data_IF_096736018196
#
_entry.id   IF_096736018196
#
_cell.length_a   1.000
_cell.length_b   1.000
_cell.length_c   1.000
_cell.angle_alpha   90.00
_cell.angle_beta   90.00
_cell.angle_gamma   90.00
#
_symmetry.space_group_name_H-M   'P 1'
#
loop_
_entity.id
_entity.type
_entity.pdbx_description
1 polymer ?
#
# COMPACT_ATOMS: atom_id res chain seq x y z
N UNK A 1 -11.53 -9.36 -38.73
CA UNK A 1 -11.33 -7.82 -37.91
C UNK A 1 -10.37 -7.01 -37.63
N UNK A 2 -9.57 -6.80 -39.17
CA UNK A 2 -7.73 -5.84 -38.55
C UNK A 2 -8.53 -5.46 -37.37
N UNK A 3 -8.14 -5.40 -36.07
CA UNK A 3 -7.01 -4.45 -35.45
C UNK A 3 -6.55 -3.73 -35.07
N UNK A 4 -6.54 -2.47 -36.12
CA UNK A 4 -5.92 -1.65 -36.39
C UNK A 4 -5.83 -0.55 -35.25
N UNK A 5 -4.85 -0.40 -34.24
CA UNK A 5 -4.65 -0.11 -33.14
C UNK A 5 -3.35 -0.93 -32.70
N UNK A 6 -2.45 0.13 -31.99
CA UNK A 6 -1.41 -0.19 -30.37
C UNK A 6 -2.55 -1.01 -29.31
N UNK A 7 -2.19 -2.31 -29.13
CA UNK A 7 -2.76 -2.61 -28.03
C UNK A 7 -1.65 -2.62 -26.39
N UNK A 8 -1.85 -2.29 -26.06
CA UNK A 8 -1.24 -1.80 -24.22
C UNK A 8 -2.18 -3.22 -23.15
N UNK A 9 -0.91 -3.26 -22.50
CA UNK A 9 -0.93 -4.35 -21.50
C UNK A 9 -2.22 -3.63 -20.34
N UNK A 10 -3.23 -4.55 -19.93
CA UNK A 10 -4.35 -3.65 -19.00
C UNK A 10 -3.67 -4.06 -17.33
N UNK A 11 -3.06 -3.32 -17.07
CA UNK A 11 -2.38 -3.33 -15.83
C UNK A 11 -3.60 -3.39 -14.80
N UNK A 12 -5.05 -2.88 -15.11
CA UNK A 12 -5.74 -2.97 -13.91
C UNK A 12 -6.15 -4.88 -13.77
N UNK A 13 -6.35 -5.72 -15.11
CA UNK A 13 -6.49 -7.25 -14.96
C UNK A 13 -5.26 -7.87 -14.23
N UNK A 14 -5.88 -9.14 -13.58
CA UNK A 14 -5.60 -10.16 -12.27
C UNK A 14 -5.64 -11.10 -13.30
N UNK A 15 -4.00 -11.65 -12.78
CA UNK A 15 -3.74 -13.32 -13.00
C UNK A 15 -3.70 -14.18 -11.66
N UNK A 16 -4.63 -15.12 -11.21
CA UNK A 16 -4.93 -16.07 -10.39
C UNK A 16 -4.21 -17.50 -11.04
N UNK A 17 -3.04 -17.78 -10.55
CA UNK A 17 -2.64 -19.72 -10.93
C UNK A 17 -2.78 -20.53 -9.56
N UNK A 18 -3.95 -21.41 -10.47
CA UNK A 18 -4.36 -22.06 -9.59
C UNK A 18 -3.61 -23.67 -9.87
N UNK A 19 -3.35 -23.76 -8.50
CA UNK A 19 -2.21 -25.08 -8.40
C UNK A 19 -3.19 -26.24 -7.79
N UNK A 20 -3.02 -27.24 -8.13
CA UNK A 20 -3.35 -28.57 -7.24
C UNK A 20 -2.04 -29.26 -7.35
N UNK A 21 -1.39 -29.98 -5.95
CA UNK A 21 -0.97 -30.70 -5.72
C UNK A 21 0.18 -30.60 -6.31
N UNK A 22 1.30 -29.09 -6.14
CA UNK A 22 1.87 -28.45 -6.90
C UNK A 22 1.88 -28.52 -8.31
N UNK A 23 0.76 -28.75 -8.94
CA UNK A 23 1.30 -28.41 -10.40
C UNK A 23 -0.21 -27.68 -10.98
N UNK A 24 0.42 -26.77 -11.80
CA UNK A 24 -0.22 -25.78 -11.78
C UNK A 24 -1.41 -26.32 -12.82
N UNK A 25 -2.53 -26.46 -12.42
CA UNK A 25 -4.03 -26.33 -13.47
C UNK A 25 -4.57 -25.90 -14.14
N UNK A 26 -4.73 -23.94 -13.61
CA UNK A 26 -5.47 -23.31 -14.52
C UNK A 26 -4.58 -21.98 -14.32
N UNK A 27 -5.14 -21.09 -14.93
CA UNK A 27 -5.02 -19.62 -14.78
C UNK A 27 -6.42 -19.06 -15.28
N UNK A 28 -6.41 -18.20 -13.85
CA UNK A 28 -7.99 -17.55 -14.23
C UNK A 28 -7.82 -16.11 -14.22
N UNK A 29 -7.98 -15.37 -15.34
CA UNK A 29 -7.77 -13.92 -15.81
C UNK A 29 -9.20 -13.20 -15.12
N UNK A 30 -8.98 -12.24 -14.32
CA UNK A 30 -9.99 -11.28 -14.19
C UNK A 30 -9.64 -9.71 -14.83
N UNK A 31 -10.32 -9.29 -15.80
CA UNK A 31 -10.25 -8.17 -16.10
C UNK A 31 -11.79 -7.16 -16.35
N UNK A 32 -11.17 -5.72 -16.14
CA UNK A 32 -12.43 -5.09 -16.37
C UNK A 32 -12.63 -5.06 -17.63
N UNK A 33 -13.81 -4.89 -18.51
CA UNK A 33 -14.53 -4.29 -19.91
C UNK A 33 -14.82 -3.54 -19.93
N UNK A 34 -15.92 -2.93 -19.35
CA UNK A 34 -16.55 -2.01 -19.60
C UNK A 34 -18.05 -1.53 -18.41
N UNK A 35 -17.73 -0.26 -18.03
CA UNK A 35 -18.27 -0.20 -16.79
C UNK A 35 -18.18 -1.05 -15.88
N UNK A 36 -19.14 -1.52 -14.32
CA UNK A 36 -18.69 -1.96 -13.58
C UNK A 36 -18.16 -3.46 -14.01
N UNK A 37 -18.56 -4.00 -14.77
CA UNK A 37 -18.46 -5.38 -15.41
C UNK A 37 -16.93 -6.06 -15.64
N UNK A 38 -16.66 -7.05 -14.84
CA UNK A 38 -15.46 -7.95 -14.47
C UNK A 38 -15.87 -9.02 -15.47
N UNK A 39 -14.40 -9.14 -16.84
CA UNK A 39 -14.75 -10.66 -17.82
C UNK A 39 -13.85 -11.41 -16.78
N UNK A 40 -14.42 -12.50 -16.05
CA UNK A 40 -13.24 -13.54 -15.82
C UNK A 40 -13.26 -14.64 -16.24
N UNK A 41 -12.12 -15.23 -16.69
CA UNK A 41 -11.66 -16.45 -17.91
C UNK A 41 -10.75 -17.21 -17.35
N UNK A 42 -11.09 -18.35 -17.19
CA UNK A 42 -10.54 -19.30 -17.07
C UNK A 42 -9.88 -20.32 -18.04
N UNK A 43 -8.48 -19.87 -18.15
CA UNK A 43 -7.86 -20.84 -19.11
C UNK A 43 -7.03 -22.35 -18.27
N UNK A 44 -7.22 -23.37 -19.14
CA UNK A 44 -6.90 -24.42 -18.89
C UNK A 44 -5.57 -24.77 -19.74
N UNK A 45 -4.64 -25.63 -18.78
CA UNK A 45 -3.30 -26.35 -19.90
C UNK A 45 -3.74 -27.09 -20.82
N UNK A 46 -4.68 -27.80 -21.10
CA UNK A 46 -5.03 -28.57 -21.48
C UNK A 46 -5.76 -27.84 -22.85
N UNK A 47 -6.54 -27.02 -23.13
CA UNK A 47 -7.76 -26.98 -24.12
C UNK A 47 -6.84 -25.49 -24.40
N UNK A 48 -6.00 -24.88 -24.12
CA UNK A 48 -5.42 -23.73 -24.54
C UNK A 48 -3.90 -23.68 -23.83
N UNK A 49 -2.89 -24.47 -24.37
CA UNK A 49 -1.51 -24.65 -23.79
C UNK A 49 -0.26 -23.91 -23.98
N UNK A 50 -0.85 -23.07 -25.26
CA UNK A 50 -0.19 -21.82 -25.92
C UNK A 50 -0.37 -20.77 -24.89
N UNK A 51 -1.99 -20.27 -24.69
CA UNK A 51 -2.09 -19.22 -23.86
C UNK A 51 -1.90 -19.09 -22.63
N UNK A 52 -2.33 -20.50 -22.16
CA UNK A 52 -1.20 -20.81 -20.80
C UNK A 52 0.25 -20.79 -20.63
N UNK A 53 0.75 -21.16 -21.73
CA UNK A 53 2.30 -20.83 -21.35
C UNK A 53 2.90 -19.89 -21.35
N UNK A 54 1.82 -18.50 -22.20
CA UNK A 54 1.85 -17.15 -22.32
C UNK A 54 1.79 -16.17 -20.71
N UNK A 55 0.01 -16.55 -20.09
CA UNK A 55 -0.07 -16.00 -19.27
C UNK A 55 1.03 -16.67 -17.79
N UNK A 56 1.70 -17.60 -18.21
CA UNK A 56 2.84 -18.18 -16.56
C UNK A 56 3.60 -17.37 -17.04
N UNK A 57 4.30 -17.47 -18.28
CA UNK A 57 5.61 -15.91 -18.34
C UNK A 57 5.19 -14.90 -17.66
N UNK A 58 4.10 -14.11 -18.17
CA UNK A 58 3.03 -12.97 -17.85
C UNK A 58 3.14 -12.91 -16.36
N UNK A 59 2.56 -13.94 -15.83
CA UNK A 59 2.33 -13.96 -14.20
C UNK A 59 3.86 -14.23 -13.65
N UNK A 60 4.74 -14.38 -13.86
CA UNK A 60 5.82 -14.44 -13.26
C UNK A 60 7.27 -13.52 -13.66
N UNK A 61 6.91 -12.41 -15.21
CA UNK A 61 7.41 -11.72 -15.35
C UNK A 61 6.64 -10.38 -14.71
N UNK A 62 5.62 -10.37 -14.87
CA UNK A 62 4.84 -8.95 -14.53
C UNK A 62 5.00 -8.25 -15.61
N UNK A 63 5.40 -8.46 -16.80
CA UNK A 63 4.86 -8.16 -18.38
C UNK A 63 5.10 -8.99 -19.15
N UNK A 64 4.48 -8.89 -20.12
CA UNK A 64 4.82 -9.34 -22.10
C UNK A 64 5.21 -8.37 -22.28
N UNK A 65 6.58 -8.42 -23.69
CA UNK A 65 6.81 -7.52 -24.57
C UNK A 65 5.86 -7.96 -25.91
N UNK A 66 4.78 -6.92 -25.97
CA UNK A 66 3.88 -6.88 -26.76
C UNK A 66 4.25 -7.29 -28.38
N UNK A 67 5.99 -6.81 -28.74
CA UNK A 67 6.27 -7.00 -30.18
C UNK A 67 6.83 -9.05 -30.01
N UNK A 68 6.53 -9.56 -29.39
CA UNK A 68 6.86 -11.04 -29.22
C UNK A 68 5.53 -11.90 -29.67
N UNK A 69 4.17 -11.14 -29.66
CA UNK A 69 3.04 -11.75 -29.87
C UNK A 69 2.82 -12.33 -31.06
N UNK A 70 2.15 -13.26 -31.99
CA UNK A 70 1.60 -13.51 -32.48
C UNK A 70 0.10 -12.39 -32.67
N UNK A 71 -0.51 -11.90 -33.87
CA UNK A 71 -1.72 -11.40 -33.81
C UNK A 71 -2.67 -12.74 -33.24
N UNK A 72 -2.74 -13.80 -33.22
CA UNK A 72 -3.87 -14.63 -33.08
C UNK A 72 -3.66 -14.58 -31.28
N UNK A 73 -2.50 -14.82 -30.32
CA UNK A 73 -2.41 -14.39 -29.40
C UNK A 73 -2.48 -12.83 -29.13
N UNK A 74 -2.67 -12.03 -29.36
CA UNK A 74 -2.65 -10.44 -29.25
C UNK A 74 -4.18 -10.77 -29.40
N UNK A 75 -5.00 -11.28 -30.16
CA UNK A 75 -6.14 -10.56 -30.32
C UNK A 75 -7.13 -11.94 -28.96
N UNK A 76 -6.46 -12.80 -28.79
CA UNK A 76 -6.81 -13.71 -27.46
C UNK A 76 -6.86 -12.95 -26.24
N UNK A 77 -5.27 -12.40 -26.27
CA UNK A 77 -5.26 -11.44 -25.23
C UNK A 77 -6.03 -10.60 -25.14
N UNK A 78 -6.68 -9.37 -26.15
CA UNK A 78 -7.49 -8.27 -25.88
C UNK A 78 -8.86 -9.26 -25.74
N UNK A 79 -9.10 -10.58 -26.13
CA UNK A 79 -10.95 -10.81 -25.94
C UNK A 79 -10.97 -11.23 -24.13
N UNK A 80 -9.57 -11.74 -23.87
CA UNK A 80 -9.85 -11.84 -22.41
C UNK A 80 -9.65 -10.40 -21.63
N UNK A 81 -9.12 -9.44 -22.40
CA UNK A 81 -9.06 -8.17 -21.26
C UNK A 81 -7.40 -8.03 -20.88
N UNK A 82 -6.86 -8.65 -21.45
CA UNK A 82 -5.55 -8.37 -20.57
C UNK A 82 -5.03 -7.22 -21.86
N UNK A 83 -5.14 -7.18 -23.06
CA UNK A 83 -4.72 -6.10 -24.10
C UNK A 83 -5.50 -5.28 -24.08
N UNK A 84 -5.58 -3.68 -23.64
CA UNK A 84 -6.66 -2.88 -24.35
C UNK A 84 -6.12 -1.91 -25.16
N UNK A 85 -6.72 -0.84 -25.83
CA UNK A 85 -6.46 0.38 -26.28
C UNK A 85 -5.79 1.24 -25.28
N UNK A 86 -4.89 2.09 -25.58
CA UNK A 86 -4.34 2.85 -24.78
C UNK A 86 -4.92 4.03 -24.15
N UNK A 87 -5.72 4.42 -24.88
CA UNK A 87 -7.21 5.44 -24.49
C UNK A 87 -7.51 4.97 -23.32
N UNK A 88 -7.94 3.60 -22.73
CA UNK A 88 -8.29 3.16 -21.61
C UNK A 88 -7.67 2.73 -20.44
N UNK A 89 -6.21 2.89 -20.66
CA UNK A 89 -5.29 2.93 -19.78
C UNK A 89 -5.53 4.04 -18.56
N UNK A 90 -6.64 3.97 -17.82
CA UNK A 90 -6.30 4.61 -16.53
C UNK A 90 -5.37 4.61 -15.38
N UNK A 91 -4.23 5.15 -15.78
CA UNK A 91 -3.09 5.31 -15.31
C UNK A 91 -3.62 6.37 -13.29
N UNK A 92 -3.64 5.40 -12.61
CA UNK A 92 -3.52 6.00 -11.57
C UNK A 92 -2.46 6.76 -10.51
N UNK A 93 -2.48 8.18 -10.46
CA UNK A 93 -0.95 8.70 -10.28
C UNK A 93 -1.53 8.60 -9.44
N UNK A 94 -0.63 7.36 -8.53
CA UNK A 94 -0.43 7.10 -6.91
C UNK A 94 -0.29 8.08 -6.01
N UNK A 95 1.21 8.94 -6.30
CA UNK A 95 1.81 9.70 -5.67
C UNK A 95 2.85 10.50 -6.71
N UNK A 96 1.53 11.54 -6.55
CA UNK A 96 2.57 12.98 -7.78
C UNK A 96 2.65 13.59 -7.00
N UNK A 97 4.10 14.35 -7.07
CA UNK A 97 4.92 15.89 -6.30
C UNK A 97 4.52 16.88 -7.25
N UNK A 98 3.86 16.75 -8.61
CA UNK A 98 3.90 17.59 -9.58
C UNK A 98 3.07 18.84 -9.07
N UNK A 99 3.55 19.73 -9.16
CA UNK A 99 2.72 21.49 -8.76
C UNK A 99 1.88 21.96 -9.68
N UNK A 100 2.14 21.01 -10.89
CA UNK A 100 1.21 21.28 -11.95
C UNK A 100 -0.24 20.72 -12.15
N UNK A 101 -0.48 20.06 -10.64
CA UNK A 101 -1.51 19.33 -10.62
C UNK A 101 -2.46 20.20 -10.16
N UNK A 102 -3.03 20.81 -10.22
CA UNK A 102 -4.00 22.03 -10.04
C UNK A 102 -5.10 21.35 -9.08
N UNK A 103 -5.25 19.86 -8.34
CA UNK A 103 -6.14 19.16 -7.86
C UNK A 103 -5.77 19.80 -6.52
N UNK A 104 -7.01 19.60 -5.63
CA UNK A 104 -7.07 20.55 -4.21
C UNK A 104 -5.91 19.71 -3.42
N UNK A 105 -5.10 20.69 -2.61
CA UNK A 105 -3.76 19.77 -1.92
C UNK A 105 -5.17 18.25 -1.26
N UNK A 106 -4.45 17.27 -1.33
CA UNK A 106 -5.20 15.81 -1.23
C UNK A 106 -4.83 15.22 0.56
N UNK A 107 -3.92 16.64 0.94
CA UNK A 107 -3.10 16.84 2.55
C UNK A 107 -4.61 17.27 3.36
N UNK A 108 -5.16 16.74 4.06
CA UNK A 108 -5.88 17.00 5.27
C UNK A 108 -5.49 18.33 5.42
N UNK A 109 -5.87 19.38 5.85
CA UNK A 109 -5.39 21.22 6.07
C UNK A 109 -4.90 20.40 7.53
N UNK A 110 -4.97 19.74 8.52
CA UNK A 110 -4.18 19.23 9.67
C UNK A 110 -3.14 18.42 9.74
N UNK A 111 -2.85 18.06 8.26
CA UNK A 111 -1.43 17.51 7.98
C UNK A 111 -0.57 18.43 7.99
N UNK A 112 -1.18 19.56 7.71
CA UNK A 112 0.02 21.03 7.24
C UNK A 112 0.85 21.29 9.02
N UNK A 113 -0.30 21.20 9.80
CA UNK A 113 0.29 21.66 11.16
C UNK A 113 1.53 20.98 11.95
N UNK A 114 1.92 19.76 11.58
CA UNK A 114 3.05 19.01 11.99
C UNK A 114 4.34 20.07 11.46
N UNK A 115 4.38 21.06 10.50
CA UNK A 115 5.68 21.34 9.34
C UNK A 115 5.41 23.06 9.64
N UNK A 116 4.84 23.99 10.28
CA UNK A 116 4.17 25.27 9.89
C UNK A 116 5.58 25.82 10.15
N UNK A 117 6.06 25.59 11.20
CA UNK A 117 7.78 26.29 11.09
C UNK A 117 8.65 26.25 10.51
N UNK A 118 8.78 25.70 9.29
CA UNK A 118 9.97 25.11 8.68
C UNK A 118 10.13 25.95 6.98
N UNK A 119 8.87 26.75 6.80
CA UNK A 119 8.64 27.33 5.02
C UNK A 119 9.42 28.52 5.30
N UNK A 120 9.91 29.01 6.44
CA UNK A 120 11.02 30.01 6.33
C UNK A 120 12.10 29.73 6.76
N UNK A 121 12.78 28.43 7.20
CA UNK A 121 13.90 28.38 7.47
C UNK A 121 14.82 28.54 6.39
N UNK A 122 16.04 29.02 6.67
CA UNK A 122 17.25 29.38 6.03
C UNK A 122 17.99 28.28 5.37
N UNK A 123 18.15 27.03 6.32
CA UNK A 123 19.10 25.49 6.46
C UNK A 123 18.32 24.71 5.43
N UNK A 124 17.75 25.01 4.47
CA UNK A 124 17.11 24.01 3.54
C UNK A 124 17.98 23.02 3.15
N UNK A 125 17.67 21.72 2.97
CA UNK A 125 18.38 20.69 2.10
C UNK A 125 17.77 19.57 2.05
N UNK A 126 18.18 19.00 0.33
CA UNK A 126 17.85 17.65 0.69
C UNK A 126 17.71 16.48 1.44
N UNK A 127 16.63 16.10 2.08
CA UNK A 127 17.10 14.91 3.03
C UNK A 127 17.87 13.93 2.58
N UNK A 128 18.84 13.41 3.68
CA UNK A 128 19.44 12.31 3.55
C UNK A 128 19.19 11.53 3.02
N UNK A 129 18.07 10.85 3.44
CA UNK A 129 17.17 9.88 3.61
C UNK A 129 16.53 9.41 1.95
N UNK A 130 16.73 10.58 1.02
CA UNK A 130 15.96 10.40 -0.36
C UNK A 130 17.22 9.44 -0.77
N UNK A 131 16.00 8.50 -1.49
CA UNK A 131 16.96 7.42 -2.62
C UNK A 131 15.99 7.75 -3.71
N UNK A 132 16.25 7.84 -4.76
CA UNK A 132 16.06 8.16 -5.95
C UNK A 132 15.74 6.34 -6.87
N UNK A 133 14.97 6.60 -7.68
CA UNK A 133 14.97 5.03 -8.55
C UNK A 133 14.66 5.81 -9.59
N UNK A 134 15.29 5.79 -10.78
CA UNK A 134 15.32 5.93 -12.37
C UNK A 134 14.84 5.01 -12.79
N UNK A 135 15.43 4.76 -14.72
CA UNK A 135 14.36 4.34 -15.59
C UNK A 135 14.55 2.62 -14.94
N UNK A 136 14.98 2.45 -14.04
CA UNK A 136 15.60 1.08 -14.06
C UNK A 136 13.77 0.31 -13.03
N UNK A 137 13.31 1.31 -12.70
CA UNK A 137 11.80 1.29 -11.98
C UNK A 137 12.05 1.30 -10.40
N UNK A 138 11.46 1.27 -9.87
CA UNK A 138 11.06 1.00 -8.22
C UNK A 138 11.74 -0.27 -8.19
N UNK A 139 11.67 -0.83 -6.86
CA UNK A 139 12.94 -1.61 -6.09
C UNK A 139 12.03 -3.03 -6.53
N UNK A 140 12.11 -4.20 -6.92
CA UNK A 140 11.88 -5.37 -7.14
C UNK A 140 10.83 -5.67 -5.66
N UNK A 141 10.49 -5.19 -5.12
CA UNK A 141 9.78 -5.64 -3.64
C UNK A 141 8.47 -4.70 -3.89
N UNK A 142 8.56 -3.36 -4.40
CA UNK A 142 7.62 -2.61 -5.11
C UNK A 142 6.97 -3.08 -6.42
N UNK A 143 7.78 -3.91 -7.24
CA UNK A 143 6.59 -4.52 -8.33
C UNK A 143 6.05 -5.83 -7.88
N UNK A 144 4.99 -6.01 -7.68
CA UNK A 144 4.07 -6.89 -7.39
C UNK A 144 4.15 -8.30 -8.26
N UNK A 145 4.31 -9.91 -7.63
CA UNK A 145 5.01 -10.83 -8.56
C UNK A 145 3.73 -11.28 -9.17
N UNK A 146 2.47 -10.95 -9.09
CA UNK A 146 1.38 -11.73 -9.64
C UNK A 146 -0.53 -10.78 -9.45
N UNK A 147 0.45 -9.83 -10.15
CA UNK A 147 -1.32 -8.62 -10.54
C UNK A 147 -0.59 -7.77 -11.87
N UNK A 148 -1.03 -7.10 -12.40
CA UNK A 148 -0.72 -7.03 -13.61
C UNK A 148 -1.18 -5.17 -12.92
N UNK A 149 -1.39 -4.85 -11.98
CA UNK A 149 -2.16 -4.02 -11.23
C UNK A 149 -0.72 -3.16 -10.81
N UNK A 150 0.39 -3.02 -10.83
CA UNK A 150 1.13 -2.27 -10.36
C UNK A 150 1.01 -1.10 -10.34
N UNK A 151 0.53 -0.50 -8.39
CA UNK A 151 0.02 0.74 -8.29
C UNK A 151 1.79 1.58 -8.88
N UNK A 152 2.91 1.23 -9.04
CA UNK A 152 4.15 1.86 -9.51
C UNK A 152 4.63 1.89 -11.19
N UNK A 153 4.14 3.02 -11.58
CA UNK A 153 4.61 3.07 -12.74
C UNK A 153 6.12 2.92 -13.63
N UNK A 154 6.14 1.67 -14.41
CA UNK A 154 7.94 1.75 -14.01
C UNK A 154 8.73 3.14 -15.09
N UNK A 155 7.50 3.23 -16.09
CA UNK A 155 7.72 4.28 -16.38
C UNK A 155 8.25 5.53 -16.18
N UNK A 156 7.92 5.62 -14.43
CA UNK A 156 7.94 6.99 -13.86
C UNK A 156 9.34 7.30 -13.17
N UNK A 157 9.69 8.27 -12.96
CA UNK A 157 10.85 8.53 -11.98
C UNK A 157 10.05 8.32 -10.62
N UNK A 158 10.94 7.41 -9.55
CA UNK A 158 10.36 7.62 -8.29
C UNK A 158 11.30 8.11 -7.20
N UNK A 159 11.07 8.81 -5.98
CA UNK A 159 11.24 9.04 -4.74
C UNK A 159 11.13 8.40 -3.45
N UNK A 160 11.66 8.12 -2.76
CA UNK A 160 11.18 6.84 -1.44
C UNK A 160 12.04 7.82 -0.08
N UNK A 161 11.56 8.71 0.79
CA UNK A 161 11.86 9.30 1.77
C UNK A 161 11.77 8.23 3.11
N UNK A 162 12.76 8.31 3.52
CA UNK A 162 13.21 7.12 5.10
C UNK A 162 13.23 7.93 6.09
N UNK A 163 12.43 9.05 6.61
CA UNK A 163 13.09 9.82 7.34
C UNK A 163 12.14 9.81 8.95
N UNK A 164 11.42 9.09 8.96
CA UNK A 164 10.90 8.80 10.25
C UNK A 164 11.11 6.92 10.63
N UNK A 165 11.80 7.10 11.71
CA UNK A 165 11.77 5.51 12.08
C UNK A 165 10.65 5.00 12.85
N UNK A 166 9.71 5.10 13.13
CA UNK A 166 8.41 4.94 13.34
C UNK A 166 7.25 5.11 12.26
N UNK A 167 7.40 5.18 10.94
CA UNK A 167 6.90 5.30 10.16
C UNK A 167 7.10 4.79 8.95
N UNK A 168 6.23 4.05 8.15
CA UNK A 168 6.58 3.97 6.72
C UNK A 168 7.16 4.49 5.76
N UNK A 169 7.86 4.41 4.75
CA UNK A 169 9.20 5.80 4.17
C UNK A 169 7.43 6.30 3.07
N UNK A 170 8.04 7.40 2.84
CA UNK A 170 7.10 7.52 1.68
C UNK A 170 8.03 8.13 0.54
N UNK A 171 6.74 7.30 -0.66
CA UNK A 171 6.80 7.53 -1.77
C UNK A 171 6.59 8.48 -3.00
N UNK A 172 7.16 8.61 -3.70
CA UNK A 172 6.51 9.87 -5.18
C UNK A 172 6.94 9.58 -6.26
N UNK A 173 6.10 9.52 -7.09
CA UNK A 173 6.49 9.76 -8.26
C UNK A 173 6.88 11.28 -8.38
N UNK A 174 8.16 11.84 -9.24
CA UNK A 174 8.48 13.19 -9.40
C UNK A 174 8.45 13.74 -10.66
N UNK A 175 8.01 14.64 -10.52
CA UNK A 175 7.97 15.78 -12.56
C UNK A 175 9.57 16.50 -12.05
N UNK A 176 9.14 16.70 -13.39
CA UNK A 176 10.72 17.82 -13.72
C UNK A 176 11.30 18.92 -12.91
N UNK A 177 10.30 19.64 -12.25
CA UNK A 177 10.89 20.69 -11.24
C UNK A 177 10.88 19.89 -10.05
N UNK A 178 10.60 19.03 -9.76
CA UNK A 178 11.21 18.42 -8.29
C UNK A 178 12.42 18.16 -8.87
N UNK A 179 12.99 17.22 -9.99
CA UNK A 179 14.14 16.43 -10.51
C UNK A 179 15.20 17.99 -10.31
N UNK A 180 14.99 18.86 -10.91
CA UNK A 180 15.70 20.40 -11.31
C UNK A 180 15.86 20.76 -9.74
N UNK A 181 15.31 20.81 -9.24
CA UNK A 181 15.35 21.32 -7.39
C UNK A 181 16.46 20.39 -6.82
N UNK A 182 16.28 19.14 -6.57
CA UNK A 182 16.81 17.70 -6.32
C UNK A 182 18.19 18.58 -6.84
N UNK A 183 18.34 18.55 -7.81
CA UNK A 183 19.79 18.85 -8.62
C UNK A 183 20.57 19.60 -8.18
N UNK A 184 19.69 20.69 -7.77
CA UNK A 184 20.69 22.11 -7.17
C UNK A 184 20.85 21.59 -5.91
N UNK A 185 20.11 21.24 -5.27
CA UNK A 185 19.98 20.53 -3.80
C UNK A 185 21.81 19.57 -3.54
N UNK A 186 21.46 18.58 -4.58
CA UNK A 186 22.50 17.81 -4.01
C UNK A 186 24.01 18.39 -4.41
N UNK A 187 23.90 19.58 -5.46
CA UNK A 187 25.14 20.09 -5.77
C UNK A 187 25.71 21.27 -4.23
N UNK A 188 25.00 20.93 -3.61
CA UNK A 188 24.86 22.07 -2.14
C UNK A 188 24.33 23.29 -2.47
N UNK A 189 24.01 23.48 -3.45
CA UNK A 189 22.91 25.09 -3.50
C UNK A 189 21.94 25.23 -3.17
N UNK A 190 21.45 26.13 -2.56
CA UNK A 190 20.30 26.64 -2.05
C UNK A 190 18.57 26.10 -2.39
N UNK A 191 17.53 26.18 -2.27
CA UNK A 191 16.62 26.25 -2.96
C UNK A 191 16.47 27.77 -3.53
N UNK A 192 16.14 27.64 -4.91
CA UNK A 192 16.15 28.84 -5.60
C UNK A 192 14.95 29.71 -5.58
N UNK A 193 14.73 31.10 -4.96
CA UNK A 193 13.52 32.47 -4.73
C UNK A 193 12.68 32.00 -5.66
N UNK A 194 13.09 31.16 -7.16
CA UNK A 194 11.83 31.14 -8.42
C UNK A 194 10.67 30.16 -7.87
N UNK A 195 11.26 29.02 -6.62
CA UNK A 195 10.24 28.42 -6.41
C UNK A 195 9.39 28.80 -5.69
N UNK A 196 8.16 28.17 -6.25
CA UNK A 196 6.76 28.80 -5.52
C UNK A 196 6.66 28.71 -4.30
N UNK A 197 6.32 29.21 -3.32
CA UNK A 197 6.30 28.84 -1.87
C UNK A 197 5.40 27.55 -1.70
N UNK A 198 4.37 27.14 -2.75
CA UNK A 198 3.41 26.04 -2.75
C UNK A 198 4.07 24.48 -3.23
N UNK A 199 5.01 25.00 -4.18
CA UNK A 199 5.97 23.62 -4.13
C UNK A 199 6.93 23.66 -2.95
N UNK A 200 7.71 25.15 -2.38
CA UNK A 200 8.31 24.55 -1.68
C UNK A 200 7.81 23.87 0.00
N UNK A 201 6.91 24.43 0.29
CA UNK A 201 6.00 23.64 0.92
C UNK A 201 5.45 21.99 0.75
N UNK A 202 5.31 21.16 -0.51
CA UNK A 202 4.86 20.30 -0.97
C UNK A 202 5.96 19.28 -0.88
N UNK A 203 7.13 20.17 -0.93
CA UNK A 203 8.68 19.24 -0.91
C UNK A 203 8.95 18.76 0.95
N UNK A 204 8.65 20.54 1.05
CA UNK A 204 9.22 19.81 3.06
C UNK A 204 7.72 18.81 3.65
N UNK A 205 6.89 19.32 2.75
CA UNK A 205 5.30 18.06 3.60
C UNK A 205 5.53 16.42 3.35
N UNK A 206 6.29 15.99 1.99
CA UNK A 206 6.79 15.38 1.09
C UNK A 206 8.08 14.58 1.97
N UNK A 207 9.18 15.34 3.26
CA UNK A 207 10.27 14.90 3.13
C UNK A 207 11.60 15.04 2.42
N UNK A 208 11.06 15.63 1.04
CA UNK A 208 12.34 15.76 0.23
C UNK A 208 13.05 16.32 0.63
N UNK A 209 12.61 18.03 1.07
CA UNK A 209 13.69 18.82 1.49
C UNK A 209 13.50 18.62 3.08
N UNK A 210 14.34 19.36 3.86
CA UNK A 210 14.08 19.28 5.63
C UNK A 210 14.98 20.61 5.87
N UNK A 211 14.63 20.92 7.01
CA UNK A 211 15.62 21.57 7.72
C UNK A 211 16.64 20.78 8.69
N UNK A 212 17.97 21.55 8.42
CA UNK A 212 18.53 20.03 9.71
C UNK A 212 18.75 20.02 10.77
N UNK A 213 18.30 21.16 11.60
CA UNK A 213 18.37 21.43 12.69
C UNK A 213 16.45 20.60 13.55
N UNK A 214 15.65 20.84 12.69
CA UNK A 214 14.54 20.19 13.25
C UNK A 214 14.39 18.93 12.54
N UNK A 215 14.54 18.19 11.65
CA UNK A 215 14.76 16.79 11.55
C UNK A 215 15.46 16.34 12.38
N UNK A 216 16.93 16.69 12.81
CA UNK A 216 17.44 15.97 13.71
C UNK A 216 16.88 15.82 14.93
N UNK A 217 16.04 16.93 15.66
CA UNK A 217 15.27 16.75 17.05
C UNK A 217 14.03 15.88 16.84
N UNK A 218 13.07 15.46 15.53
CA UNK A 218 12.82 14.81 15.33
C UNK A 218 12.74 13.42 15.27
N UNK A 219 13.99 13.19 15.07
CA UNK A 219 14.04 12.02 14.76
C UNK A 219 14.91 11.36 16.28
N UNK A 220 15.09 11.98 16.90
CA UNK A 220 15.46 11.57 18.06
C UNK A 220 14.14 11.19 19.03
N UNK A 221 13.66 12.13 19.09
CA UNK A 221 12.09 11.70 20.02
C UNK A 221 11.43 10.95 18.89
N UNK A 222 11.21 10.27 17.89
CA UNK A 222 10.87 9.40 17.15
C UNK A 222 11.29 7.67 17.85
N UNK A 223 12.66 7.63 17.98
CA UNK A 223 13.38 6.74 18.43
C UNK A 223 12.87 6.67 19.72
N UNK A 224 12.61 7.27 20.76
CA UNK A 224 12.24 7.50 22.54
C UNK A 224 10.76 7.02 22.13
N UNK A 225 10.12 7.52 20.99
CA UNK A 225 8.74 7.31 20.90
C UNK A 225 8.63 5.77 20.31
N UNK A 226 9.69 4.50 20.02
CA UNK A 226 9.63 3.69 19.70
C UNK A 226 10.02 2.54 20.94
N UNK A 227 11.17 3.38 21.59
CA UNK A 227 11.56 2.60 22.89
C UNK A 227 10.48 2.45 24.38
N UNK A 228 9.08 3.54 24.11
CA UNK A 228 8.31 3.34 24.95
C UNK A 228 6.80 2.52 24.22
N UNK A 229 6.99 2.65 22.51
CA UNK A 229 6.17 1.67 22.19
C UNK A 229 6.28 0.03 22.53
N UNK A 230 7.49 0.06 22.25
CA UNK A 230 7.95 -1.21 23.10
C UNK A 230 7.99 -1.90 24.51
N UNK A 231 8.08 -1.22 25.22
CA UNK A 231 8.07 -1.07 26.38
C UNK A 231 6.34 -1.30 26.47
N UNK A 232 5.39 -0.66 26.14
CA UNK A 232 3.83 -0.73 26.21
C UNK A 232 3.37 -2.17 25.60
N UNK A 233 4.39 -2.83 24.07
CA UNK A 233 3.47 -3.73 24.03
C UNK A 233 3.89 -4.96 24.69
N UNK A 234 5.27 -4.68 25.18
CA UNK A 234 5.16 -6.34 26.34
C UNK A 234 4.46 -6.20 27.55
N UNK A 235 4.04 -4.81 27.84
CA UNK A 235 3.44 -4.69 29.46
C UNK A 235 1.71 -5.23 29.00
N UNK A 236 1.10 -4.77 28.00
CA UNK A 236 -0.26 -4.53 27.38
C UNK A 236 -0.13 -5.33 26.87
N UNK A 237 0.62 -5.87 26.03
CA UNK A 237 0.77 -7.25 24.73
C UNK A 237 -0.28 -6.42 23.91
N UNK A 238 -0.71 -5.12 23.48
CA UNK A 238 -0.48 -4.61 22.38
C UNK A 238 0.16 -2.88 22.69
N UNK A 239 0.16 -2.16 21.83
CA UNK A 239 -0.07 -1.03 21.39
C UNK A 239 -0.24 -0.02 19.80
N UNK A 240 -0.76 0.91 20.45
CA UNK A 240 -0.93 2.20 19.17
C UNK A 240 0.36 2.76 18.64
N UNK A 241 0.41 2.61 17.34
CA UNK A 241 1.05 3.51 16.69
C UNK A 241 0.48 4.59 15.98
N UNK A 242 0.89 5.71 16.35
CA UNK A 242 -0.10 6.95 15.64
C UNK A 242 1.04 7.19 14.63
N UNK A 243 0.12 7.36 13.36
CA UNK A 243 0.61 8.30 11.65
C UNK A 243 1.90 7.25 11.43
N UNK A 244 1.53 5.93 11.81
CA UNK A 244 2.68 4.95 11.27
C UNK A 244 2.59 4.75 9.34
N UNK A 245 1.78 5.09 8.84
CA UNK A 245 1.35 5.57 7.41
C UNK A 245 1.52 6.73 7.15
N UNK A 246 2.10 7.86 6.26
CA UNK A 246 1.55 9.50 6.29
C UNK A 246 0.94 9.31 5.33
N UNK A 247 0.11 10.66 5.56
CA UNK A 247 -1.12 10.95 5.25
C UNK A 247 -1.00 11.03 3.91
N UNK A 248 -0.19 11.52 3.24
CA UNK A 248 -0.02 11.34 1.59
C UNK A 248 -0.42 9.94 1.22
N UNK A 249 0.26 9.14 1.44
CA UNK A 249 0.29 7.53 1.29
C UNK A 249 -0.85 7.24 1.58
N UNK A 250 -1.35 7.95 3.03
CA UNK A 250 -3.03 7.23 2.99
C UNK A 250 -3.95 7.70 2.28
N UNK A 251 -3.76 8.61 1.84
CA UNK A 251 -4.50 9.08 0.76
C UNK A 251 -4.95 8.89 -0.45
N UNK A 252 -3.01 8.71 -1.05
CA UNK A 252 -3.47 7.57 -2.52
C UNK A 252 -3.99 6.22 -2.43
N UNK A 253 -3.38 5.48 -1.09
CA UNK A 253 -3.80 4.11 -0.59
C UNK A 253 -5.68 4.62 -1.06
N UNK A 254 -6.26 5.19 -0.64
CA UNK A 254 -7.94 5.46 -0.29
C UNK A 254 -8.02 5.46 -1.78
N UNK A 255 -7.74 6.56 -2.60
CA UNK A 255 -8.11 6.58 -4.01
C UNK A 255 -7.91 5.13 -4.17
N UNK A 256 -7.11 4.74 -4.80
CA UNK A 256 -6.24 3.40 -4.59
C UNK A 256 -7.78 2.48 -4.51
N UNK A 257 -7.84 2.27 -3.12
CA UNK A 257 -8.61 0.78 -2.93
C UNK A 257 -10.18 1.12 -3.36
N UNK A 258 -10.42 2.55 -3.31
CA UNK A 258 -12.13 2.77 -3.76
C UNK A 258 -11.97 2.87 -5.32
N UNK A 259 -11.24 2.98 -6.17
CA UNK A 259 -11.29 2.70 -7.91
C UNK A 259 -11.12 1.17 -7.61
N UNK A 260 -10.45 0.41 -7.02
CA UNK A 260 -10.65 -1.34 -7.12
C UNK A 260 -11.80 -1.71 -6.88
N UNK A 261 -12.90 -1.03 -6.20
CA UNK A 261 -14.24 -1.47 -5.53
C UNK A 261 -14.82 -1.14 -6.55
N UNK A 262 -14.82 0.51 -6.94
CA UNK A 262 -15.71 0.80 -7.94
C UNK A 262 -15.58 0.06 -9.65
N UNK A 263 -14.18 -0.16 -9.65
CA UNK A 263 -14.17 -0.78 -11.12
C UNK A 263 -14.05 -2.26 -10.96
N UNK A 264 -14.73 -2.93 -9.93
CA UNK A 264 -15.22 -4.13 -9.76
C UNK A 264 -13.75 -5.47 -9.38
N UNK A 265 -12.65 -4.70 -9.43
CA UNK A 265 -11.53 -5.68 -8.90
C UNK A 265 -11.70 -6.18 -8.08
N UNK A 266 -11.93 -5.98 -7.07
CA UNK A 266 -12.13 -6.91 -5.68
C UNK A 266 -13.42 -7.38 -5.21
N UNK A 267 -13.81 -8.63 -5.15
CA UNK A 267 -14.75 -9.38 -4.89
C UNK A 267 -15.15 -8.98 -3.70
N UNK A 268 -16.51 -8.64 -3.78
CA UNK A 268 -17.38 -8.68 -2.78
C UNK A 268 -17.69 -9.62 -1.87
N UNK A 269 -17.33 -10.54 -0.79
CA UNK A 269 -17.49 -11.09 -0.05
C UNK A 269 -16.69 -12.68 -0.50
N UNK A 270 -17.23 -13.81 0.09
CA UNK A 270 -16.97 -15.25 0.50
C UNK A 270 -17.85 -15.99 1.16
N UNK A 271 -17.70 -16.96 0.85
CA UNK A 271 -18.65 -17.82 1.84
C UNK A 271 -18.60 -17.83 3.45
N UNK A 272 -17.58 -17.23 4.04
CA UNK A 272 -17.28 -16.90 5.32
C UNK A 272 -17.52 -15.69 5.37
N UNK A 273 -17.08 -14.47 4.55
CA UNK A 273 -17.05 -13.30 4.91
C UNK A 273 -18.07 -12.28 3.58
N UNK A 274 -19.09 -12.26 4.36
CA UNK A 274 -20.17 -12.11 3.07
C UNK A 274 -20.20 -10.18 2.55
N UNK A 275 -19.62 -9.55 3.62
CA UNK A 275 -19.63 -8.04 4.24
C UNK A 275 -18.21 -7.25 3.72
N UNK A 276 -17.07 -7.74 3.54
CA UNK A 276 -16.05 -7.37 2.84
C UNK A 276 -15.70 -6.94 1.65
N UNK A 277 -14.94 -6.50 0.75
CA UNK A 277 -14.27 -6.55 0.09
C UNK A 277 -12.45 -7.17 0.18
N UNK A 278 -12.20 -7.89 -0.14
CA UNK A 278 -10.98 -8.88 0.40
C UNK A 278 -9.85 -8.81 -0.64
N UNK A 279 -8.62 -8.58 -0.53
CA UNK A 279 -7.25 -9.52 -1.11
C UNK A 279 -6.02 -9.43 -0.05
N UNK A 280 -5.60 -10.75 -0.30
CA UNK A 280 -4.21 -11.19 0.05
C UNK A 280 -3.03 -10.39 -1.17
N UNK A 281 -2.27 -10.31 -0.29
CA UNK A 281 -0.85 -9.82 -1.29
C UNK A 281 -0.87 -8.76 -2.13
N UNK A 282 -2.01 -8.08 -2.25
CA UNK A 282 -2.00 -6.85 -2.82
C UNK A 282 -0.90 -5.89 -2.97
N UNK A 283 -0.24 -5.90 -4.33
CA UNK A 283 1.09 -5.23 -4.48
C UNK A 283 1.18 -3.81 -3.71
N UNK A 284 0.12 -2.80 -3.92
CA UNK A 284 0.39 -2.05 -2.77
C UNK A 284 0.53 -1.88 -1.15
N UNK A 285 -0.30 -2.94 -0.90
CA UNK A 285 -0.23 -3.89 0.79
C UNK A 285 1.03 -4.24 1.28
N UNK A 286 1.18 -5.15 -0.16
CA UNK A 286 2.64 -5.98 -0.07
C UNK A 286 4.13 -4.97 0.32
N UNK A 287 4.00 -3.68 -0.58
CA UNK A 287 4.94 -3.21 -0.11
C UNK A 287 4.73 -2.78 1.13
N UNK A 288 3.80 -1.76 1.42
CA UNK A 288 4.06 -1.00 2.81
C UNK A 288 3.89 -2.47 4.12
N UNK A 289 4.16 -3.52 3.89
CA UNK A 289 3.76 -4.71 4.45
C UNK A 289 5.76 -4.94 4.83
N UNK A 290 6.20 -4.70 3.63
CA UNK A 290 7.96 -4.90 3.47
C UNK A 290 8.57 -3.78 4.30
N UNK A 291 8.08 -2.56 4.05
CA UNK A 291 8.87 -1.35 4.32
C UNK A 291 8.41 -1.40 5.67
N UNK A 292 7.50 -1.58 6.51
CA UNK A 292 7.20 -1.36 8.24
C UNK A 292 7.72 -2.87 8.83
N UNK A 293 8.71 -3.78 8.45
CA UNK A 293 9.45 -4.32 8.95
C UNK A 293 10.01 -3.77 9.55
N UNK A 294 10.81 -2.84 9.53
CA UNK A 294 11.82 -2.55 10.41
C UNK A 294 10.95 -1.37 11.18
N UNK A 295 10.05 -0.99 11.78
CA UNK A 295 9.04 -0.10 12.61
C UNK A 295 8.91 -1.29 13.49
N UNK A 296 8.25 -2.64 13.00
CA UNK A 296 7.72 -3.88 13.91
C UNK A 296 9.38 -4.10 14.50
N UNK A 297 10.11 -5.15 14.43
CA UNK A 297 11.20 -5.15 14.85
C UNK A 297 11.97 -4.14 15.86
N UNK A 298 11.70 -3.04 15.74
CA UNK A 298 11.79 -1.79 17.02
C UNK A 298 11.17 -1.97 17.63
N UNK A 299 9.88 -2.40 17.35
CA UNK A 299 9.08 -2.19 18.52
C UNK A 299 8.78 -3.54 19.13
N UNK A 300 9.04 -4.34 18.64
CA UNK A 300 9.34 -5.29 18.98
C UNK A 300 10.28 -6.05 20.20
N UNK A 301 11.27 -5.08 19.76
CA UNK A 301 12.73 -5.36 20.21
C UNK A 301 13.22 -7.15 19.52
N UNK A 302 13.06 -7.21 18.55
CA UNK A 302 13.76 -8.14 18.05
C UNK A 302 13.48 -8.08 16.35
N UNK A 303 14.61 -8.95 15.65
CA UNK A 303 14.27 -8.90 14.26
C UNK A 303 12.92 -9.71 14.16
N UNK A 304 12.28 -9.56 12.99
CA UNK A 304 10.87 -10.14 12.53
C UNK A 304 11.29 -10.25 11.00
N UNK A 305 9.85 -11.17 10.30
CA UNK A 305 10.46 -11.10 9.32
C UNK A 305 8.42 -11.11 8.70
N UNK A 306 8.57 -10.46 7.89
CA UNK A 306 6.70 -10.46 7.38
C UNK A 306 6.21 -12.06 6.53
N UNK A 307 5.28 -12.29 7.43
CA UNK A 307 4.34 -13.27 6.65
C UNK A 307 3.63 -13.40 5.38
N UNK A 308 2.53 -12.63 5.90
CA UNK A 308 1.36 -12.11 4.76
C UNK A 308 0.55 -11.32 5.19
N UNK A 309 0.16 -10.57 3.86
CA UNK A 309 -0.76 -8.97 4.51
C UNK A 309 -2.13 -9.45 3.49
N UNK A 310 -2.65 -8.24 4.14
CA UNK A 310 -4.33 -8.30 3.35
C UNK A 310 -4.43 -7.04 3.71
N UNK A 311 -5.52 -6.74 2.26
CA UNK A 311 -6.39 -5.64 2.50
C UNK A 311 -7.90 -6.41 2.09
N UNK A 312 -8.90 -5.36 3.60
CA UNK A 312 -9.73 -5.61 3.98
C UNK A 312 -10.56 -4.03 3.73
N UNK A 313 -12.13 -4.35 3.09
CA UNK A 313 -12.74 -3.05 3.41
C UNK A 313 -14.07 -3.60 3.67
N UNK A 314 -14.43 -3.15 4.91
CA UNK A 314 -15.52 -3.80 5.44
C UNK A 314 -16.75 -2.66 5.41
N UNK A 315 -18.04 -3.41 4.56
CA UNK A 315 -19.47 -3.07 4.93
C UNK A 315 -20.38 -2.60 6.04
N UNK A 316 -21.52 -1.96 6.27
CA UNK A 316 -22.14 -1.78 7.49
C UNK A 316 -22.96 -3.63 7.46
N UNK A 317 -23.02 -4.09 8.34
CA UNK A 317 -23.20 -5.29 9.39
C UNK A 317 -22.19 -6.09 9.67
N UNK A 318 -21.30 -5.82 8.79
CA UNK A 318 -20.05 -6.82 8.91
C UNK A 318 -18.93 -6.62 10.73
N UNK A 319 -18.72 -7.55 11.07
CA UNK A 319 -18.32 -7.96 12.50
C UNK A 319 -16.87 -8.77 12.59
N UNK A 320 -16.32 -8.46 13.17
CA UNK A 320 -15.61 -9.68 13.09
C UNK A 320 -15.46 -10.57 14.89
N UNK A 321 -15.45 -11.60 14.59
CA UNK A 321 -16.03 -12.27 15.92
C UNK A 321 -14.41 -12.36 16.65
N UNK A 322 -14.89 -12.85 18.21
CA UNK A 322 -13.67 -13.07 18.92
C UNK A 322 -12.79 -14.09 18.75
N UNK A 323 -11.37 -13.71 18.30
CA UNK A 323 -10.52 -14.61 17.92
C UNK A 323 -9.19 -14.40 18.10
N UNK A 324 -8.01 -15.73 18.40
CA UNK A 324 -6.83 -15.43 18.44
C UNK A 324 -6.52 -15.57 16.88
N UNK A 325 -5.08 -15.38 16.45
CA UNK A 325 -4.64 -15.63 15.06
C UNK A 325 -4.00 -16.70 14.94
N UNK A 326 -3.65 -17.14 14.20
CA UNK A 326 -2.43 -18.30 13.46
C UNK A 326 -1.27 -18.50 14.14
N UNK A 327 -0.36 -19.13 13.88
CA UNK A 327 0.80 -19.23 14.08
C UNK A 327 1.93 -18.06 13.44
N UNK A 328 1.35 -18.05 12.10
CA UNK A 328 2.40 -17.09 11.35
C UNK A 328 1.91 -15.57 11.19
N UNK A 329 1.08 -15.32 12.56
CA UNK A 329 0.72 -13.81 13.16
C UNK A 329 1.42 -13.71 14.53
N UNK A 330 2.11 -14.03 14.93
CA UNK A 330 3.17 -13.80 15.83
C UNK A 330 2.99 -12.45 16.31
N UNK A 331 3.85 -11.19 15.52
CA UNK A 331 3.10 -9.94 15.55
C UNK A 331 2.01 -9.33 14.63
N UNK A 332 0.61 -8.77 14.99
CA UNK A 332 -0.36 -8.63 13.92
C UNK A 332 -0.45 -7.10 14.54
N UNK A 333 -0.33 -6.69 13.04
CA UNK A 333 -0.52 -4.92 12.80
C UNK A 333 -1.88 -4.48 12.03
N UNK A 334 -3.02 -4.08 12.55
CA UNK A 334 -3.88 -3.44 11.93
C UNK A 334 -3.79 -2.17 11.65
N UNK A 335 -3.93 -1.74 10.47
CA UNK A 335 -3.80 0.32 9.95
C UNK A 335 -5.06 0.52 9.33
N UNK A 336 -5.68 1.51 10.25
CA UNK A 336 -6.96 1.91 9.08
C UNK A 336 -6.19 3.11 8.58
N UNK A 337 -7.05 2.57 6.98
CA UNK A 337 -6.58 3.32 5.36
C UNK A 337 -7.60 3.99 4.78
N UNK A 338 -8.98 3.81 5.39
CA UNK A 338 -10.12 4.38 4.86
C UNK A 338 -11.49 4.41 5.50
N UNK A 339 -12.18 5.31 5.88
CA UNK A 339 -13.08 5.12 6.26
C UNK A 339 -14.32 6.10 5.96
N UNK A 340 -15.60 5.59 6.07
CA UNK A 340 -16.53 6.42 5.72
C UNK A 340 -18.03 6.76 6.00
N UNK A 341 -18.44 8.07 6.61
CA UNK A 341 -17.76 9.18 6.67
C UNK A 341 -16.05 9.17 7.27
N UNK A 342 -15.80 10.26 7.06
CA UNK A 342 -14.56 10.56 7.34
C UNK A 342 -14.32 10.94 8.63
N UNK A 343 -13.33 10.10 10.09
CA UNK A 343 -13.92 10.35 11.20
C UNK A 343 -12.74 11.63 11.55
N UNK A 344 -13.78 12.39 12.57
CA UNK A 344 -12.74 13.73 12.88
C UNK A 344 -11.23 13.13 13.22
N UNK A 345 -11.53 12.37 14.63
CA UNK A 345 -9.75 12.05 15.20
C UNK A 345 -9.98 10.66 14.84
N UNK A 346 -10.29 9.62 14.97
CA UNK A 346 -10.44 8.43 15.49
C UNK A 346 -11.40 7.36 14.72
N UNK A 347 -11.64 6.46 14.21
CA UNK A 347 -12.79 5.64 14.04
C UNK A 347 -13.20 5.03 14.91
N UNK A 348 -14.47 5.23 14.42
CA UNK A 348 -15.85 5.01 15.50
C UNK A 348 -15.96 3.36 15.74
N UNK A 349 -15.23 2.64 14.73
CA UNK A 349 -15.24 1.24 15.19
C UNK A 349 -13.33 0.58 15.24
N UNK A 350 -13.77 0.63 17.00
CA UNK A 350 -12.57 0.00 17.56
C UNK A 350 -12.18 -1.60 17.45
N UNK A 351 -11.13 -1.54 17.24
CA UNK A 351 -10.77 -3.13 18.12
C UNK A 351 -10.82 -2.94 18.92
N UNK A 352 -11.26 -4.25 19.52
CA UNK A 352 -11.56 -4.74 21.05
C UNK A 352 -9.96 -5.82 20.98
N UNK A 353 -9.44 -5.34 22.33
CA UNK A 353 -8.21 -6.53 22.73
C UNK A 353 -8.39 -6.66 24.15
N UNK A 354 -7.87 -8.03 24.33
CA UNK A 354 -7.88 -8.85 25.48
C UNK A 354 -7.07 -9.74 25.47
N UNK A 355 -5.75 -9.46 25.82
CA UNK A 355 -4.90 -9.90 26.54
C UNK A 355 -5.53 -11.36 27.61
N UNK A 356 -4.44 -12.07 27.65
CA UNK A 356 -4.55 -13.45 28.13
C UNK A 356 -5.16 -13.42 29.67
N UNK A 357 -4.07 -12.56 30.84
CA UNK A 357 -4.61 -11.95 31.93
C UNK A 357 -6.09 -11.25 31.97
N UNK A 358 -6.51 -10.28 31.16
CA UNK A 358 -7.53 -9.12 31.32
C UNK A 358 -8.54 -9.99 31.42
N UNK A 359 -9.42 -9.65 32.70
CA UNK A 359 -10.93 -9.47 32.85
C UNK A 359 -11.96 -9.56 31.52
N UNK A 360 -11.75 -8.05 31.03
CA UNK A 360 -12.49 -7.51 30.16
C UNK A 360 -11.47 -6.82 28.97
N UNK A 361 -12.05 -6.59 28.00
CA UNK A 361 -11.37 -6.14 26.28
C UNK A 361 -11.44 -4.46 26.33
N UNK A 362 -10.13 -4.25 26.11
CA UNK A 362 -9.93 -2.87 25.82
C UNK A 362 -10.48 -2.22 24.41
N UNK A 363 -10.99 -1.18 24.05
CA UNK A 363 -11.24 -0.69 22.74
C UNK A 363 -10.20 0.09 22.39
N UNK A 364 -9.48 0.08 21.32
CA UNK A 364 -8.78 0.65 21.18
C UNK A 364 -8.97 1.07 19.48
N UNK A 365 -8.86 2.45 19.26
CA UNK A 365 -9.41 3.04 18.05
C UNK A 365 -8.02 3.85 17.84
N UNK A 366 -7.85 4.29 15.95
CA UNK A 366 -7.09 5.13 15.47
C UNK A 366 -7.36 5.81 14.53
N UNK A 367 -7.13 6.98 14.13
CA UNK A 367 -7.17 8.01 13.03
C UNK A 367 -6.92 7.35 11.62
N UNK A 368 -6.72 7.78 10.46
CA UNK A 368 -6.60 7.80 9.12
C UNK A 368 -4.70 7.53 9.16
N UNK A 369 -4.26 6.17 8.52
CA UNK A 369 -2.45 6.07 9.25
C UNK A 369 -2.48 5.41 10.26
N UNK A 370 -3.31 5.56 11.19
CA UNK A 370 -3.07 5.15 12.50
C UNK A 370 -2.63 3.37 12.51
N UNK A 371 -1.96 2.57 13.21
CA UNK A 371 -1.68 1.44 13.61
C UNK A 371 -1.79 0.66 14.91
N UNK A 372 -2.13 -0.70 15.37
CA UNK A 372 -2.45 -0.91 16.06
C UNK A 372 -1.65 -2.47 16.02
N UNK A 373 -0.23 -2.36 16.89
CA UNK A 373 0.26 -3.94 16.88
C UNK A 373 -0.09 -4.67 17.89
N UNK A 374 0.37 -5.55 18.04
CA UNK A 374 -0.88 -6.98 19.29
C UNK A 374 0.28 -7.98 19.06
N UNK A 375 0.16 -8.17 20.02
CA UNK A 375 0.65 -10.35 19.86
C UNK A 375 -0.51 -11.36 19.36
N UNK A 376 -0.74 -11.72 18.14
CA UNK A 376 -2.42 -11.93 17.51
C UNK A 376 -2.30 -12.93 18.22
N UNK A 377 -1.23 -14.11 18.69
CA UNK A 377 -1.63 -15.79 18.75
C UNK A 377 -1.90 -15.37 20.21
N UNK A 378 -1.65 -14.27 21.34
CA UNK A 378 -2.19 -14.33 22.49
C UNK A 378 -3.13 -13.63 22.60
N UNK A 379 -3.44 -12.64 22.45
CA UNK A 379 -4.54 -11.68 22.51
C UNK A 379 -5.54 -11.78 21.66
N UNK A 380 -7.21 -12.26 22.40
CA UNK A 380 -8.19 -12.41 21.97
C UNK A 380 -8.60 -11.13 20.97
N UNK A 381 -9.13 -10.85 20.15
CA UNK A 381 -9.17 -9.70 19.43
C UNK A 381 -10.45 -10.07 18.72
N UNK A 382 -11.06 -9.01 18.50
CA UNK A 382 -12.78 -8.94 17.56
C UNK A 382 -12.99 -7.73 17.72
N UNK A 383 -14.37 -7.55 16.51
CA UNK A 383 -14.92 -6.03 15.95
C UNK A 383 -16.36 -5.96 16.70
N UNK A 384 -16.79 -5.38 16.74
CA UNK A 384 -18.28 -5.81 17.04
C UNK A 384 -19.17 -4.74 15.50
N UNK A 385 -20.03 -5.22 15.64
CA UNK A 385 -20.68 -4.90 14.33
C UNK A 385 -20.67 -3.52 14.13
N UNK A 386 -20.32 -3.86 12.76
CA UNK A 386 -20.25 -1.89 11.83
C UNK A 386 -21.14 -1.48 11.29
N UNK A 387 -21.40 0.12 12.24
CA UNK A 387 -22.85 0.38 11.94
C UNK A 387 -22.20 2.17 11.78
N UNK A 388 -23.46 3.07 11.31
CA UNK A 388 -22.90 4.16 10.91
C UNK A 388 -21.77 4.56 10.12
N UNK A 389 -21.49 3.48 9.25
CA UNK A 389 -20.58 3.64 8.23
C UNK A 389 -21.26 3.28 7.15
N UNK A 390 -20.11 3.91 5.96
CA UNK A 390 -20.54 3.43 4.85
C UNK A 390 -19.64 2.13 4.22
N UNK A 391 -18.48 2.03 4.91
CA UNK A 391 -17.58 1.38 4.98
C UNK A 391 -16.20 1.34 6.01
N UNK A 392 -15.38 0.38 6.36
CA UNK A 392 -14.11 1.02 7.03
C UNK A 392 -13.06 -0.24 6.29
N UNK A 393 -11.66 0.64 6.16
CA UNK A 393 -11.08 -0.03 5.40
C UNK A 393 -9.26 -0.27 5.84
N UNK A 394 -9.32 -1.48 6.20
CA UNK A 394 -7.58 -1.42 6.73
C UNK A 394 -7.20 -2.37 5.91
N UNK A 395 -5.05 -2.25 6.07
CA UNK A 395 -4.35 -3.08 6.00
C UNK A 395 -4.24 -3.68 7.29
N UNK A 396 -4.64 -5.11 6.94
CA UNK A 396 -3.53 -5.92 8.19
C UNK A 396 -2.47 -6.76 8.08
N UNK A 397 -1.16 -6.22 8.54
CA UNK A 397 -0.04 -6.83 8.31
C UNK A 397 0.61 -7.70 9.47
N UNK A 398 1.25 -9.44 8.97
CA UNK A 398 1.79 -10.55 9.96
C UNK A 398 3.11 -10.29 9.88
N UNK A 399 3.82 -10.41 11.01
CA UNK A 399 4.90 -10.79 11.31
C UNK A 399 5.39 -11.89 12.23
N UNK A 400 6.23 -12.48 11.35
CA UNK A 400 6.77 -13.95 12.78
C UNK A 400 8.28 -13.31 12.99
N UNK A 401 9.29 -13.45 14.25
CA UNK A 401 10.49 -13.82 14.73
C UNK A 401 11.21 -14.31 13.39
N UNK A 402 12.33 -13.46 13.08
CA UNK A 402 13.45 -13.77 12.00
C UNK A 402 13.82 -15.57 11.79
N UNK A 403 13.65 -16.00 13.21
CA UNK A 403 13.99 -17.65 13.51
C UNK A 403 12.94 -18.66 13.53
N UNK A 404 11.40 -18.03 13.17
CA UNK A 404 10.31 -18.98 12.77
C UNK A 404 10.73 -19.54 11.37
N UNK A 405 10.26 -20.89 11.39
CA UNK A 405 10.38 -21.67 10.39
C UNK A 405 9.92 -22.52 9.94
N UNK A 406 7.92 -21.85 9.95
CA UNK A 406 6.93 -22.37 9.63
C UNK A 406 6.83 -22.09 8.58
N UNK A 407 5.36 -22.28 7.73
CA UNK A 407 5.15 -21.75 6.22
C UNK A 407 4.61 -20.25 6.42
N UNK A 408 4.93 -19.45 5.92
CA UNK A 408 4.41 -18.00 6.06
C UNK A 408 3.02 -17.68 4.93
N UNK A 409 2.64 -18.49 4.39
CA UNK A 409 1.26 -18.16 3.80
C UNK A 409 0.10 -18.80 4.67
#
# INVERSE_FOLDING_TARGET
VAVAGTLVANRQAMIKVERDDGTIRAITVRAPIKGDALKVTRIDRVSEPQLFGTLLVWSAAGEIGTSRLSDAEGARLADIGLLIPPDRVSTPVLFSCDATDSRPSLLPARAAGVREHVADAVDLRASPTVRRFGSEGPPAEMRGRRSLRNPFDPDQSWIMVDDDPMAAPQVYSYGHDAAAILELLDRGRPVPDSVTPQLRQQLLDSGIIESVAASAREREQRVRDAEDAGRLLREQRFVSLPRLVPPLQVAAARRFYRGLIEEGFLPLGDAEWPDRYFATKEPLAHFFHQQLTAVVSRVAGEPVKPSFCVFASYRPGAELPPHRDREQCEYSLSILIDHSPEPTDVSPWPLYLRPPDASAATPVAGGLGDGVLYYGREVTHFRERLVDADFCSFWFFFYVPEAFTGPLD
#
